data_IF_392713007207
#
_entry.id   IF_392713007207
#
_cell.length_a   1.000
_cell.length_b   1.000
_cell.length_c   1.000
_cell.angle_alpha   90.00
_cell.angle_beta   90.00
_cell.angle_gamma   90.00
#
_symmetry.space_group_name_H-M   'P 1'
#
loop_
_entity.id
_entity.type
_entity.pdbx_description
1 polymer ?
#
# COMPACT_ATOMS: atom_id res chain seq x y z
N UNK A 1 13.37 23.81 2.76
CA UNK A 1 14.09 22.67 1.99
C UNK A 1 13.07 21.60 1.28
N UNK A 2 13.20 22.40 -0.22
CA UNK A 2 13.11 21.05 -1.11
C UNK A 2 13.60 19.89 -1.05
N UNK A 3 13.30 18.69 -0.73
CA UNK A 3 13.92 17.27 -1.59
C UNK A 3 14.31 17.68 -3.11
N UNK A 4 15.40 17.95 -3.14
CA UNK A 4 15.97 17.76 -4.20
C UNK A 4 16.41 16.32 -5.03
N UNK A 5 16.32 15.78 -3.98
CA UNK A 5 17.37 14.31 -3.89
C UNK A 5 16.70 12.79 -2.90
N UNK A 6 15.88 12.03 -3.57
CA UNK A 6 15.39 11.05 -2.95
C UNK A 6 16.33 10.64 -2.07
N UNK A 7 16.71 10.46 -0.25
CA UNK A 7 17.56 9.61 0.02
C UNK A 7 16.22 8.61 1.13
N UNK A 8 17.31 7.20 0.78
CA UNK A 8 16.73 6.32 1.96
C UNK A 8 17.35 6.59 3.11
N UNK A 9 16.73 6.01 4.37
CA UNK A 9 16.74 6.13 5.32
C UNK A 9 17.11 4.63 6.24
N UNK A 10 17.88 4.20 5.77
CA UNK A 10 18.24 2.37 6.28
C UNK A 10 18.15 2.16 7.69
N UNK A 11 18.26 3.14 8.77
CA UNK A 11 18.23 3.09 10.46
C UNK A 11 16.58 2.81 10.52
N UNK A 12 15.52 2.81 9.43
CA UNK A 12 14.28 2.75 9.79
C UNK A 12 14.01 2.00 8.96
N UNK A 13 14.29 1.40 8.14
CA UNK A 13 14.44 0.04 7.77
C UNK A 13 13.28 -0.89 8.46
N UNK A 14 12.20 -1.88 7.97
CA UNK A 14 12.14 -2.51 8.99
C UNK A 14 11.86 -4.01 8.39
N UNK A 15 11.43 -5.05 8.68
CA UNK A 15 11.27 -6.10 8.03
C UNK A 15 10.02 -6.72 9.22
N UNK A 16 8.76 -6.56 8.35
CA UNK A 16 7.71 -7.68 9.60
C UNK A 16 6.95 -9.16 9.26
N UNK A 17 7.82 -9.20 10.17
CA UNK A 17 7.27 -10.38 10.49
C UNK A 17 7.75 -11.20 11.68
N UNK A 18 6.96 -12.50 12.13
CA UNK A 18 6.69 -12.90 14.03
C UNK A 18 8.46 -13.12 14.39
N UNK A 19 9.63 -13.55 13.69
CA UNK A 19 11.14 -13.39 13.86
C UNK A 19 11.49 -12.11 13.76
N UNK A 20 10.87 -11.32 13.41
CA UNK A 20 11.34 -9.48 13.54
C UNK A 20 10.72 -8.39 13.99
N UNK A 21 10.56 -7.63 13.09
CA UNK A 21 9.24 -6.44 13.66
C UNK A 21 7.61 -7.07 13.55
N UNK A 22 7.15 -6.93 14.74
CA UNK A 22 6.02 -7.79 15.01
C UNK A 22 5.11 -7.21 16.47
N UNK A 23 3.40 -6.97 16.09
CA UNK A 23 3.23 -6.56 16.84
C UNK A 23 1.58 -7.27 16.35
N UNK A 24 0.82 -7.56 17.81
CA UNK A 24 -0.50 -7.80 17.19
C UNK A 24 -1.69 -6.16 17.87
N UNK A 25 -3.02 -6.36 17.23
CA UNK A 25 -3.69 -5.05 17.24
C UNK A 25 -2.90 -3.92 16.71
N UNK A 26 -3.98 -3.08 17.66
CA UNK A 26 -2.80 -0.94 17.04
C UNK A 26 -1.89 -1.06 18.09
N UNK A 27 -0.37 -0.31 17.27
CA UNK A 27 0.60 -0.09 17.66
C UNK A 27 0.10 0.80 19.02
N UNK A 28 0.88 0.55 20.29
CA UNK A 28 0.97 1.62 21.11
C UNK A 28 2.25 1.70 21.60
N UNK A 29 3.25 2.73 20.90
CA UNK A 29 4.73 2.96 21.05
C UNK A 29 4.76 4.55 21.52
N UNK A 30 3.46 5.12 22.14
CA UNK A 30 3.69 6.41 22.58
C UNK A 30 3.86 7.57 21.47
N UNK A 31 3.86 7.11 19.79
CA UNK A 31 4.23 8.10 18.92
C UNK A 31 2.23 8.32 18.34
N UNK A 32 2.53 9.84 18.65
CA UNK A 32 1.08 10.24 17.58
C UNK A 32 1.20 9.70 16.37
N UNK A 33 0.28 8.77 16.10
CA UNK A 33 0.10 8.22 14.64
C UNK A 33 -0.91 8.45 14.00
N UNK A 34 -1.84 9.64 14.65
CA UNK A 34 -3.40 10.14 13.93
C UNK A 34 -4.19 9.95 14.60
N UNK A 35 -5.42 9.96 14.28
CA UNK A 35 -6.87 9.08 14.72
C UNK A 35 -7.14 8.09 14.73
N UNK A 36 -6.30 7.44 13.24
CA UNK A 36 -6.57 6.40 12.61
C UNK A 36 -5.65 5.03 12.93
N UNK A 37 -6.46 3.92 13.43
CA UNK A 37 -5.31 2.92 14.08
C UNK A 37 -4.29 2.20 13.01
N UNK A 38 -2.76 1.69 13.57
CA UNK A 38 -2.18 1.18 12.34
C UNK A 38 -1.40 0.13 13.24
N UNK A 39 -1.66 -0.96 12.42
CA UNK A 39 -1.69 -2.27 12.04
C UNK A 39 -0.11 -2.76 11.64
N UNK A 40 0.57 -4.24 12.53
CA UNK A 40 1.36 -4.40 11.79
C UNK A 40 1.43 -4.98 10.18
N UNK A 41 1.98 -4.59 9.32
CA UNK A 41 2.09 -4.58 8.08
C UNK A 41 2.75 -6.04 7.72
N UNK A 42 2.39 -7.02 8.02
CA UNK A 42 3.28 -9.28 8.43
C UNK A 42 2.84 -9.11 7.13
N UNK A 43 4.36 -9.63 6.53
CA UNK A 43 4.95 -10.03 5.21
C UNK A 43 5.79 -8.92 4.68
N UNK A 44 5.62 -8.25 4.83
CA UNK A 44 6.30 -6.82 4.17
C UNK A 44 7.67 -6.52 4.84
N UNK A 45 8.14 -5.60 3.68
CA UNK A 45 9.71 -5.45 4.08
C UNK A 45 9.08 -3.14 3.80
N UNK A 46 9.58 -3.35 4.67
CA UNK A 46 10.13 -1.60 4.53
C UNK A 46 11.19 -1.02 4.23
N UNK A 47 11.19 0.12 2.86
CA UNK A 47 12.40 0.56 3.03
C UNK A 47 11.89 2.26 3.69
N UNK A 48 12.73 2.61 3.93
CA UNK A 48 12.49 4.45 4.54
C UNK A 48 12.73 5.24 3.76
N UNK A 49 12.06 6.46 3.75
CA UNK A 49 12.92 7.12 2.79
C UNK A 49 13.25 8.39 4.26
N UNK A 50 14.21 8.98 4.00
CA UNK A 50 14.56 10.52 4.86
C UNK A 50 13.72 11.78 4.34
N UNK A 51 12.58 11.86 5.40
CA UNK A 51 11.42 13.00 5.29
C UNK A 51 12.02 14.27 5.47
N UNK A 52 12.92 14.51 6.42
CA UNK A 52 13.05 15.55 6.69
C UNK A 52 13.34 15.41 8.62
N UNK A 53 14.64 16.35 8.98
CA UNK A 53 15.33 16.01 10.20
C UNK A 53 13.95 16.04 11.80
N UNK A 54 13.39 16.67 11.55
CA UNK A 54 11.55 16.84 12.35
C UNK A 54 10.83 15.61 12.08
N UNK A 55 10.66 14.70 11.54
CA UNK A 55 9.93 13.99 11.42
C UNK A 55 8.78 13.63 11.98
N UNK A 56 9.15 13.10 13.52
CA UNK A 56 8.21 13.08 14.35
C UNK A 56 7.41 14.41 14.88
N UNK A 57 7.75 15.51 15.24
CA UNK A 57 7.22 16.64 14.60
C UNK A 57 6.26 17.15 14.07
N UNK A 58 7.03 16.96 12.52
CA UNK A 58 6.23 17.28 10.93
C UNK A 58 4.99 16.35 11.11
N UNK A 59 4.98 15.40 11.57
CA UNK A 59 4.03 14.31 11.03
C UNK A 59 3.21 13.92 12.09
N UNK A 60 3.88 14.75 13.26
CA UNK A 60 2.76 14.49 14.70
C UNK A 60 1.40 14.54 14.28
N UNK A 61 0.34 13.19 14.80
CA UNK A 61 -1.13 13.44 14.42
C UNK A 61 -1.43 12.94 12.99
N UNK A 62 -0.25 12.76 12.27
CA UNK A 62 -0.64 12.29 10.81
C UNK A 62 -1.05 10.81 10.75
N UNK A 63 -1.97 10.56 9.94
CA UNK A 63 -1.95 8.44 9.57
C UNK A 63 -1.49 8.10 9.09
N UNK A 64 -1.05 6.88 9.07
CA UNK A 64 -0.30 5.56 8.17
C UNK A 64 -1.32 5.24 7.46
N UNK A 65 -1.10 5.19 6.06
CA UNK A 65 -1.90 4.89 4.90
C UNK A 65 -0.97 4.32 3.87
N UNK A 66 -1.48 3.22 3.17
CA UNK A 66 -0.43 2.76 1.79
C UNK A 66 -1.58 3.20 0.66
N UNK A 67 -0.60 3.45 -0.37
CA UNK A 67 -0.94 3.54 -1.89
C UNK A 67 -0.53 2.32 -3.09
N UNK A 68 -1.59 1.61 -3.17
CA UNK A 68 -1.21 0.70 -4.06
C UNK A 68 -0.47 1.35 -5.63
N UNK A 69 0.05 0.82 -6.41
CA UNK A 69 0.67 1.51 -7.98
C UNK A 69 1.46 0.28 -8.24
N UNK A 70 1.49 0.77 -9.79
CA UNK A 70 2.53 0.36 -10.80
C UNK A 70 3.87 -0.10 -10.99
N UNK A 71 4.49 -0.81 -10.76
CA UNK A 71 6.69 -0.79 -11.16
C UNK A 71 7.15 0.56 -11.79
N UNK A 72 6.28 0.50 -13.09
CA UNK A 72 6.68 1.40 -14.03
C UNK A 72 6.19 2.67 -13.39
N UNK A 73 5.14 3.43 -12.63
CA UNK A 73 5.27 4.41 -11.96
C UNK A 73 5.64 4.71 -10.89
N UNK A 74 6.10 3.69 -10.28
CA UNK A 74 6.90 3.88 -8.87
C UNK A 74 8.00 4.42 -8.79
N UNK A 75 8.87 5.00 -10.00
CA UNK A 75 9.82 6.16 -10.07
C UNK A 75 8.96 7.76 -10.21
N UNK A 76 8.40 7.33 -11.51
CA UNK A 76 7.46 8.41 -11.73
C UNK A 76 7.20 9.64 -10.08
N UNK A 77 6.08 8.48 -9.53
CA UNK A 77 5.68 9.29 -8.22
C UNK A 77 6.50 9.38 -6.93
N UNK A 78 7.72 9.10 -6.88
CA UNK A 78 9.09 9.46 -6.18
C UNK A 78 8.87 10.55 -7.00
N UNK A 79 9.56 11.06 -7.90
CA UNK A 79 10.04 12.48 -8.41
C UNK A 79 9.30 13.02 -8.81
N UNK A 80 8.17 13.10 -8.79
CA UNK A 80 7.04 14.17 -9.11
C UNK A 80 5.34 14.31 -7.87
N UNK A 81 5.35 13.00 -6.87
CA UNK A 81 4.06 13.51 -6.20
C UNK A 81 3.35 12.46 -7.23
N UNK A 82 2.05 12.24 -6.39
CA UNK A 82 0.85 12.14 -6.38
C UNK A 82 -0.49 12.56 -7.75
N UNK A 83 -0.42 11.78 -9.03
CA UNK A 83 -1.67 12.21 -9.76
C UNK A 83 -2.53 11.74 -9.00
N UNK A 84 -3.91 12.71 -9.24
CA UNK A 84 -5.44 12.21 -9.00
C UNK A 84 -5.67 10.61 -9.81
N UNK A 85 -6.43 10.19 -8.78
CA UNK A 85 -7.04 8.57 -9.50
C UNK A 85 -7.95 9.05 -10.57
N UNK A 86 -7.55 7.96 -11.60
CA UNK A 86 -8.53 8.13 -13.08
C UNK A 86 -10.31 7.60 -12.85
N UNK A 87 -10.13 6.89 -11.81
CA UNK A 87 -11.36 5.77 -11.45
C UNK A 87 -11.75 6.64 -10.03
N UNK A 88 -13.18 7.68 -9.98
CA UNK A 88 -13.68 8.31 -8.74
C UNK A 88 -14.89 7.67 -7.93
N UNK A 89 -14.86 6.29 -7.92
CA UNK A 89 -16.06 5.85 -7.04
C UNK A 89 -16.61 6.33 -5.54
N UNK A 90 -15.71 6.89 -4.72
CA UNK A 90 -15.97 7.57 -4.06
C UNK A 90 -15.82 9.43 -3.77
N UNK A 91 -15.11 9.90 -4.75
CA UNK A 91 -15.01 11.17 -5.06
C UNK A 91 -13.69 11.22 -5.63
N UNK A 92 -13.53 12.54 -5.97
CA UNK A 92 -12.03 13.17 -6.70
C UNK A 92 -10.97 12.91 -5.45
N UNK A 93 -9.92 12.54 -5.94
CA UNK A 93 -8.80 12.54 -5.07
C UNK A 93 -7.60 11.97 -5.48
N UNK A 94 -6.68 11.70 -3.86
CA UNK A 94 -6.09 10.37 -4.33
C UNK A 94 -6.72 9.35 -3.31
N UNK A 95 -6.43 8.16 -4.00
CA UNK A 95 -7.05 7.12 -2.83
C UNK A 95 -5.59 6.23 -1.86
N UNK A 96 -6.16 5.70 -0.58
CA UNK A 96 -4.99 5.25 0.30
C UNK A 96 -5.85 4.49 1.07
N UNK A 97 -5.40 3.41 1.50
CA UNK A 97 -6.33 2.69 2.62
C UNK A 97 -4.96 2.41 3.68
N UNK A 98 -6.03 2.47 5.06
CA UNK A 98 -5.33 1.86 6.26
C UNK A 98 -5.04 0.51 6.51
N UNK A 99 -5.21 -0.36 5.22
CA UNK A 99 -4.94 -1.61 5.20
C UNK A 99 -4.13 -2.07 4.09
N UNK A 100 -2.74 -2.26 4.41
CA UNK A 100 -1.85 -2.51 3.78
C UNK A 100 -2.53 -3.96 2.33
N UNK A 101 -3.54 -4.77 3.25
CA UNK A 101 -3.82 -6.22 2.69
C UNK A 101 -5.10 -5.43 1.79
N UNK A 102 -5.46 -4.57 1.97
CA UNK A 102 -6.51 -4.47 0.73
C UNK A 102 -5.86 -3.62 -0.48
N UNK A 103 -4.86 -2.56 -0.42
CA UNK A 103 -3.83 -1.91 -1.34
C UNK A 103 -3.04 -3.20 -1.68
N UNK A 104 -2.96 -4.20 -1.35
CA UNK A 104 -2.23 -5.51 -1.69
C UNK A 104 -2.68 -6.08 -3.05
N UNK A 105 -4.25 -5.55 -3.13
CA UNK A 105 -4.81 -6.40 -4.43
C UNK A 105 -4.48 -6.01 -5.88
N UNK A 106 -4.45 -6.85 -6.81
CA UNK A 106 -3.92 -6.45 -8.02
C UNK A 106 -4.14 -5.47 -8.98
N UNK A 107 -5.30 -5.20 -8.71
CA UNK A 107 -5.97 -3.62 -8.86
C UNK A 107 -5.48 -2.40 -8.87
N UNK A 108 -4.84 -2.71 -7.27
CA UNK A 108 -3.90 -1.24 -6.86
C UNK A 108 -2.50 -1.81 -6.87
N UNK A 109 -2.43 -3.09 -6.55
CA UNK A 109 -0.64 -2.89 -6.50
C UNK A 109 -0.25 -4.28 -7.50
N UNK A 110 1.08 -3.57 -8.38
CA UNK A 110 0.94 -4.53 -9.71
C UNK A 110 2.23 -5.92 -8.74
N UNK A 111 1.59 -7.13 -8.87
CA UNK A 111 2.87 -8.14 -9.18
C UNK A 111 3.48 -8.41 -9.99
N UNK A 112 5.13 -8.60 -9.86
CA UNK A 112 6.36 -8.97 -10.85
C UNK A 112 6.30 -10.01 -10.61
N UNK A 113 6.65 -11.12 -11.40
CA UNK A 113 7.25 -12.32 -11.39
C UNK A 113 8.45 -11.83 -11.99
N UNK A 114 9.49 -12.84 -11.05
CA UNK A 114 11.07 -12.55 -11.47
C UNK A 114 11.41 -13.90 -11.58
N UNK A 115 12.07 -13.50 -13.33
CA UNK A 115 12.51 -14.51 -14.02
C UNK A 115 13.67 -14.94 -13.74
N UNK A 116 14.06 -16.49 -13.78
CA UNK A 116 15.32 -16.86 -13.17
C UNK A 116 16.36 -15.70 -13.99
N UNK A 117 16.33 -15.42 -14.70
CA UNK A 117 17.21 -14.14 -16.05
C UNK A 117 17.40 -12.65 -14.85
N UNK A 118 16.54 -12.38 -14.67
CA UNK A 118 16.57 -11.39 -13.42
C UNK A 118 17.08 -11.52 -11.77
N UNK A 119 17.36 -12.87 -11.60
CA UNK A 119 17.64 -13.25 -10.17
C UNK A 119 19.10 -12.91 -9.93
N UNK A 120 20.05 -11.72 -9.34
CA UNK A 120 21.58 -11.53 -9.16
C UNK A 120 21.37 -11.90 -8.10
N UNK A 121 23.09 -11.94 -7.71
CA UNK A 121 23.84 -12.12 -6.47
C UNK A 121 23.05 -11.26 -5.37
N UNK A 122 22.51 -9.89 -5.23
CA UNK A 122 21.82 -9.15 -4.57
C UNK A 122 20.70 -9.82 -3.99
N UNK A 123 19.83 -10.50 -5.29
CA UNK A 123 18.17 -11.13 -5.14
C UNK A 123 18.27 -12.22 -5.11
N UNK A 124 18.39 -13.26 -4.11
CA UNK A 124 18.64 -14.76 -4.23
C UNK A 124 17.63 -15.69 -4.19
N UNK A 125 16.51 -15.14 -3.27
CA UNK A 125 15.30 -15.76 -3.01
C UNK A 125 14.02 -14.86 -3.57
N UNK A 126 13.09 -15.79 -3.53
CA UNK A 126 11.59 -15.11 -4.33
C UNK A 126 11.95 -14.94 -5.62
N UNK A 127 10.09 -15.46 -6.12
CA UNK A 127 9.74 -15.38 -7.32
C UNK A 127 8.83 -14.67 -7.62
N UNK A 128 8.05 -13.99 -6.66
CA UNK A 128 7.26 -12.97 -7.05
C UNK A 128 7.56 -11.84 -6.26
N UNK A 129 7.54 -10.21 -6.76
CA UNK A 129 7.76 -8.97 -6.25
C UNK A 129 6.22 -8.10 -6.00
N UNK A 130 6.02 -7.36 -4.98
CA UNK A 130 4.76 -6.52 -4.82
C UNK A 130 5.45 -5.63 -3.98
N UNK A 131 4.74 -4.72 -4.88
CA UNK A 131 5.45 -2.73 -4.49
C UNK A 131 4.15 -1.91 -3.90
N UNK A 132 4.18 -1.26 -2.75
CA UNK A 132 3.29 -0.12 -2.41
C UNK A 132 3.90 0.52 -1.92
N UNK A 133 3.46 2.19 -2.07
CA UNK A 133 3.93 3.17 -1.35
C UNK A 133 3.23 3.50 0.21
N UNK A 134 3.84 3.34 1.72
CA UNK A 134 3.86 3.81 3.16
C UNK A 134 3.77 5.22 2.95
N UNK A 135 2.56 6.35 2.97
CA UNK A 135 2.43 7.25 3.10
C UNK A 135 1.93 8.10 4.30
N UNK A 136 1.90 9.13 4.78
CA UNK A 136 1.36 9.83 5.95
C UNK A 136 0.49 10.88 5.16
N UNK A 137 -1.10 11.14 5.48
CA UNK A 137 -2.01 11.83 5.50
C UNK A 137 -2.10 12.34 6.80
N UNK A 138 -2.43 13.72 6.72
CA UNK A 138 -2.59 14.75 7.41
C UNK A 138 -4.48 14.08 8.02
N UNK A 139 -5.22 14.26 8.71
CA UNK A 139 -6.69 13.85 9.20
C UNK A 139 -7.42 14.12 8.53
N UNK A 140 -7.20 15.92 8.50
CA UNK A 140 -8.17 17.12 8.11
C UNK A 140 -8.34 17.03 6.17
N UNK A 141 -7.24 16.45 5.80
CA UNK A 141 -7.56 16.33 4.14
C UNK A 141 -7.87 14.84 3.77
N UNK A 142 -8.19 13.95 4.58
CA UNK A 142 -9.33 12.95 4.33
C UNK A 142 -10.58 13.22 4.24
N UNK A 143 -11.12 13.17 2.85
CA UNK A 143 -12.17 14.29 2.55
C UNK A 143 -13.24 13.16 2.74
N UNK A 144 -12.95 11.41 2.23
CA UNK A 144 -13.96 10.32 2.31
C UNK A 144 -13.20 9.78 3.03
N UNK A 145 -13.92 8.99 3.73
CA UNK A 145 -13.55 7.17 4.35
C UNK A 145 -14.75 6.82 3.70
N UNK A 146 -14.96 5.42 2.67
CA UNK A 146 -15.51 4.88 2.20
C UNK A 146 -15.38 3.31 2.59
N UNK A 147 -16.46 2.62 2.00
CA UNK A 147 -15.94 0.75 1.90
C UNK A 147 -14.96 0.94 0.70
N UNK A 148 -14.99 -0.32 1.02
CA UNK A 148 -14.06 -1.18 -0.19
C UNK A 148 -15.10 -1.31 -2.23
N UNK A 149 -14.30 -1.09 -2.75
CA UNK A 149 -14.64 -1.06 -4.17
C UNK A 149 -14.62 -1.73 -5.00
N UNK A 150 -13.89 -3.47 -4.31
CA UNK A 150 -13.70 -4.52 -5.15
C UNK A 150 -15.17 -5.62 -4.94
N UNK A 151 -16.42 -5.13 -4.56
CA UNK A 151 -17.72 -5.74 -3.96
C UNK A 151 -17.21 -7.15 -3.72
N UNK A 152 -16.69 -7.09 -2.72
CA UNK A 152 -16.55 -8.90 -1.93
C UNK A 152 -17.20 -9.07 -1.06
N UNK A 153 -18.73 -8.57 -1.40
CA UNK A 153 -19.84 -9.01 -0.16
C UNK A 153 -19.73 -8.85 0.77
N UNK A 154 -19.68 -10.42 1.61
CA UNK A 154 -19.91 -10.55 2.84
C UNK A 154 -18.08 -10.99 3.79
N UNK A 155 -17.55 -10.75 2.25
CA UNK A 155 -16.15 -11.37 2.29
C UNK A 155 -15.21 -9.92 3.77
N UNK A 156 -14.53 -10.72 4.46
CA UNK A 156 -13.56 -10.15 5.50
C UNK A 156 -12.10 -9.82 4.84
N UNK A 157 -11.90 -8.72 4.33
CA UNK A 157 -10.67 -7.85 3.27
C UNK A 157 -9.62 -8.01 4.66
N UNK A 158 -9.96 -7.19 5.34
CA UNK A 158 -8.50 -7.30 6.86
C UNK A 158 -9.56 -7.24 8.05
N UNK A 159 -8.80 -8.53 9.00
CA UNK A 159 -9.43 -8.41 10.33
C UNK A 159 -9.10 -7.37 11.44
N UNK A 160 -8.36 -6.51 10.45
CA UNK A 160 -7.98 -5.25 11.50
C UNK A 160 -8.74 -4.01 10.90
N UNK A 161 -9.44 -4.04 9.98
CA UNK A 161 -10.19 -2.83 9.18
C UNK A 161 -11.35 -3.36 8.98
N UNK A 162 -12.45 -2.89 9.47
CA UNK A 162 -13.45 -3.14 8.77
C UNK A 162 -14.03 -2.19 7.21
N UNK A 163 -14.15 -3.33 6.21
CA UNK A 163 -14.56 -3.41 4.83
C UNK A 163 -15.41 -2.00 4.53
N UNK A 164 -16.34 -1.20 5.50
CA UNK A 164 -16.97 -0.08 5.50
C UNK A 164 -16.25 1.50 5.16
N UNK A 165 -15.08 1.01 6.03
CA UNK A 165 -13.94 2.33 6.39
C UNK A 165 -12.56 1.91 5.60
N UNK A 166 -12.35 0.83 4.74
CA UNK A 166 -11.05 0.81 4.31
C UNK A 166 -10.66 1.78 3.27
N UNK A 167 -11.40 2.40 2.86
CA UNK A 167 -10.93 3.56 1.49
C UNK A 167 -10.83 5.06 1.72
N UNK A 168 -9.53 5.56 1.44
CA UNK A 168 -9.69 6.94 1.66
C UNK A 168 -9.53 7.67 0.80
N UNK A 169 -10.27 8.71 0.77
CA UNK A 169 -10.15 9.56 -0.72
C UNK A 169 -9.48 11.04 0.25
N UNK A 170 -8.04 11.31 -0.43
CA UNK A 170 -7.10 12.34 0.12
C UNK A 170 -7.32 13.45 -0.86
N UNK A 171 -8.04 15.25 -0.11
CA UNK A 171 -7.99 16.05 -1.37
C UNK A 171 -6.62 16.52 -1.78
N UNK A 172 -6.96 17.27 -2.90
CA UNK A 172 -5.06 17.29 -3.74
C UNK A 172 -5.52 18.97 -3.81
N UNK A 173 -6.48 19.64 -3.13
CA UNK A 173 -6.38 21.04 -2.90
C UNK A 173 -6.10 21.97 -4.30
N UNK A 174 -6.87 21.32 -5.19
CA UNK A 174 -7.21 21.51 -6.81
C UNK A 174 -5.75 21.33 -7.88
N UNK A 175 -5.11 20.69 -6.94
CA UNK A 175 -3.83 20.08 -8.11
C UNK A 175 -3.64 19.08 -8.23
N UNK A 176 -3.70 19.16 -9.72
CA UNK A 176 -3.33 18.05 -10.61
C UNK A 176 -2.16 16.67 -10.16
N UNK A 177 -1.19 17.19 -9.16
CA UNK A 177 -0.26 16.37 -8.91
C UNK A 177 -0.19 16.64 -7.39
N UNK A 178 -0.20 16.20 -6.17
CA UNK A 178 0.39 16.46 -4.65
C UNK A 178 2.05 15.90 -5.25
N UNK A 179 2.70 16.83 -4.41
CA UNK A 179 4.25 17.14 -4.69
C UNK A 179 4.54 16.88 -3.38
N UNK A 180 5.27 15.43 -3.21
CA UNK A 180 5.38 15.22 -1.69
C UNK A 180 6.62 16.57 -1.27
N UNK A 181 7.34 17.21 -1.96
CA UNK A 181 7.85 18.83 -1.48
C UNK A 181 7.56 19.56 -0.90
N UNK A 182 5.69 19.65 -1.51
CA UNK A 182 5.58 20.66 -1.38
C UNK A 182 5.07 20.64 0.43
N UNK A 183 5.29 22.35 1.35
CA UNK A 183 5.20 22.43 2.08
C UNK A 183 3.44 21.97 2.81
N UNK A 184 2.75 22.15 1.95
CA UNK A 184 1.35 22.22 2.38
C UNK A 184 0.66 20.68 1.28
N UNK A 185 1.88 19.93 0.86
CA UNK A 185 1.06 18.36 0.62
C UNK A 185 0.18 18.02 1.74
N UNK A 186 -0.93 17.50 1.15
CA UNK A 186 -1.72 16.65 1.77
C UNK A 186 -1.13 15.28 2.56
N UNK A 187 -0.87 14.62 1.15
CA UNK A 187 -0.39 13.14 1.34
C UNK A 187 1.24 13.26 1.14
N UNK A 188 1.87 12.58 2.26
CA UNK A 188 3.60 12.52 1.92
C UNK A 188 3.92 11.06 1.98
N UNK A 189 4.81 10.88 0.70
CA UNK A 189 5.42 9.34 0.85
C UNK A 189 6.78 9.25 1.89
N UNK A 190 6.64 8.53 2.71
CA UNK A 190 7.47 8.03 3.66
C UNK A 190 8.65 6.69 3.36
N UNK A 191 8.32 5.88 2.51
CA UNK A 191 8.83 4.43 2.60
C UNK A 191 8.16 3.14 1.56
N UNK A 192 9.14 2.79 0.94
CA UNK A 192 8.86 1.47 0.22
C UNK A 192 8.42 0.22 0.87
N UNK A 193 7.16 -0.36 0.35
CA UNK A 193 6.89 -1.54 1.18
C UNK A 193 7.24 -2.23 0.03
N UNK A 194 7.80 -3.23 0.06
CA UNK A 194 8.09 -4.94 -0.59
C UNK A 194 7.54 -5.58 -0.03
N UNK A 195 7.25 -6.74 -1.21
CA UNK A 195 6.76 -8.00 -0.10
C UNK A 195 7.47 -9.01 -1.38
N UNK A 196 7.85 -10.05 -0.87
CA UNK A 196 8.63 -11.02 -1.71
C UNK A 196 8.42 -12.49 -1.46
N UNK A 197 7.74 -13.08 -2.65
CA UNK A 197 7.15 -14.54 -2.11
C UNK A 197 7.77 -15.47 -2.90
N UNK A 198 7.87 -17.06 -2.83
CA UNK A 198 8.24 -17.79 -3.73
C UNK A 198 6.71 -18.50 -4.20
N UNK A 199 5.88 -18.00 -3.81
CA UNK A 199 4.92 -18.39 -4.42
C UNK A 199 3.75 -17.11 -4.75
N UNK A 200 3.00 -17.20 -5.97
CA UNK A 200 2.00 -16.19 -6.26
C UNK A 200 1.29 -15.72 -5.14
N UNK A 201 1.37 -14.15 -4.86
CA UNK A 201 0.98 -13.53 -3.65
C UNK A 201 -0.61 -13.82 -3.24
N UNK A 202 -1.10 -14.30 -4.50
CA UNK A 202 -2.88 -14.63 -4.18
C UNK A 202 -2.68 -15.96 -3.59
N UNK A 203 -1.96 -16.43 -3.58
CA UNK A 203 -2.07 -18.02 -2.72
C UNK A 203 -1.47 -17.58 -0.99
N UNK A 204 -1.40 -16.53 -0.60
CA UNK A 204 -0.94 -16.12 1.00
C UNK A 204 -2.23 -16.21 1.62
N UNK A 205 -2.21 -16.56 2.90
CA UNK A 205 -3.67 -16.40 4.04
C UNK A 205 -4.22 -15.40 3.63
N UNK A 206 -4.14 -14.28 3.72
CA UNK A 206 -4.02 -12.95 3.51
C UNK A 206 -4.46 -12.26 2.38
N UNK A 207 -4.27 -12.95 1.42
CA UNK A 207 -4.94 -12.82 0.09
C UNK A 207 -5.79 -13.56 -0.46
N UNK A 208 -6.72 -14.50 0.48
CA UNK A 208 -7.84 -14.83 0.20
C UNK A 208 -8.94 -14.63 0.02
N UNK A 209 -9.30 -13.52 -0.06
CA UNK A 209 -10.48 -12.71 0.10
C UNK A 209 -10.37 -12.06 -1.69
N UNK A 210 -9.09 -12.20 -2.22
CA UNK A 210 -9.20 -11.77 -3.51
C UNK A 210 -10.11 -12.61 -4.20
N UNK A 211 -10.03 -13.96 -4.33
CA UNK A 211 -11.39 -14.92 -5.06
C UNK A 211 -12.80 -14.36 -4.79
N UNK A 212 -13.00 -13.57 -4.28
CA UNK A 212 -14.32 -13.05 -3.48
C UNK A 212 -14.41 -11.71 -4.21
N UNK A 213 -13.64 -11.17 -5.10
CA UNK A 213 -13.61 -9.88 -5.28
C UNK A 213 -14.50 -9.97 -6.93
N UNK A 214 -15.68 -8.90 -7.20
CA UNK A 214 -15.96 -8.73 -8.29
C UNK A 214 -15.18 -8.87 -10.00
N UNK A 215 -14.25 -8.23 -9.90
CA UNK A 215 -13.09 -8.65 -10.59
C UNK A 215 -12.73 -9.96 -11.29
N UNK A 216 -13.04 -10.97 -9.97
CA UNK A 216 -12.30 -12.19 -10.60
C UNK A 216 -13.36 -13.12 -10.67
N UNK A 217 -14.71 -12.99 -10.20
CA UNK A 217 -16.25 -13.58 -10.44
C UNK A 217 -16.23 -14.85 -11.61
N UNK A 218 -16.11 -16.01 -10.97
CA UNK A 218 -15.61 -17.30 -12.28
C UNK A 218 -16.53 -17.45 -13.60
N UNK A 219 -17.74 -16.65 -13.97
CA UNK A 219 -18.09 -16.53 -15.06
C UNK A 219 -17.74 -15.58 -16.43
N UNK A 220 -16.98 -14.51 -15.53
CA UNK A 220 -16.36 -13.09 -16.32
C UNK A 220 -14.84 -13.49 -16.27
N UNK A 221 -13.59 -13.13 -17.51
CA UNK A 221 -12.56 -13.42 -17.71
C UNK A 221 -12.04 -12.04 -16.20
N UNK A 222 -10.98 -12.80 -15.59
CA UNK A 222 -10.95 -11.04 -14.26
C UNK A 222 -9.68 -10.78 -15.23
N UNK A 223 -10.68 -9.29 -14.76
CA UNK A 223 -10.21 -8.15 -15.54
C UNK A 223 -9.16 -7.74 -15.51
N UNK A 224 -8.24 -8.18 -14.48
CA UNK A 224 -6.96 -7.78 -13.77
C UNK A 224 -5.90 -8.92 -14.52
N UNK A 225 -6.31 -9.44 -15.63
CA UNK A 225 -5.46 -10.64 -16.64
C UNK A 225 -4.55 -11.80 -15.71
N UNK A 226 -4.79 -11.60 -14.31
CA UNK A 226 -4.73 -13.21 -13.91
C UNK A 226 -5.76 -13.92 -13.62
N UNK A 227 -5.67 -15.07 -13.90
CA UNK A 227 -5.95 -16.46 -13.90
C UNK A 227 -6.08 -16.95 -12.67
N UNK A 228 -7.02 -16.12 -11.70
CA UNK A 228 -7.23 -17.04 -10.50
C UNK A 228 -7.81 -18.12 -10.03
N UNK A 229 -8.11 -18.62 -11.27
CA UNK A 229 -9.17 -20.01 -11.02
C UNK A 229 -8.19 -20.90 -11.14
N UNK A 230 -7.01 -20.96 -12.22
CA UNK A 230 -5.40 -21.54 -12.66
C UNK A 230 -4.78 -21.41 -10.84
N UNK A 231 -4.83 -20.31 -10.30
CA UNK A 231 -4.20 -20.39 -9.14
C UNK A 231 -4.43 -20.92 -8.15
N UNK A 232 -5.94 -21.24 -7.59
CA UNK A 232 -6.74 -21.82 -7.23
C UNK A 232 -6.37 -23.36 -6.71
N UNK A 233 -6.11 -24.04 -8.14
CA UNK A 233 -5.99 -25.25 -8.64
C UNK A 233 -4.30 -25.46 -8.06
N UNK A 234 -3.13 -24.43 -8.01
CA UNK A 234 -1.96 -24.57 -7.87
C UNK A 234 -2.02 -25.05 -5.81
N UNK A 235 -3.46 -24.60 -5.27
CA UNK A 235 -3.49 -24.83 -3.87
C UNK A 235 -3.62 -25.91 -3.37
N UNK A 236 -3.85 -27.15 -3.93
CA UNK A 236 -4.18 -28.47 -3.43
C UNK A 236 -2.62 -29.19 -3.61
#
# INVERSE_FOLDING_TARGET
NFRNEIKLHPQWNRAYSMDHTFWTGVLHDGRNRGPHPYYCPVGWKRYALYVTDNYDERFKGWSICYHGTKFSHGLSILLSGLKLAEANELGEGIYASPSIIYSSHPRYSEIKEIKPSEQTPYFQSGKYVQFMLQCRVHPTNIITIGPETLVVGNTTIDSNVNNNIIEWVVDTKGKSIVDFNDIDATIVFTGIMIRVTDKHPGLLPESQWWYSSHLCNSTNHCALGLDLTTLKNQKA
#
